data_IF_086372168753
#
_entry.id   IF_086372168753
#
_cell.length_a   1.000
_cell.length_b   1.000
_cell.length_c   1.000
_cell.angle_alpha   90.00
_cell.angle_beta   90.00
_cell.angle_gamma   90.00
#
_symmetry.space_group_name_H-M   'P 1'
#
loop_
_entity.id
_entity.type
_entity.pdbx_description
1 polymer ?
#
# COMPACT_ATOMS: atom_id res chain seq x y z
N UNK A 1 42.61 24.78 0.68
CA UNK A 1 41.78 25.70 1.00
C UNK A 1 41.11 26.83 0.31
N UNK A 2 39.93 26.00 -0.05
CA UNK A 2 39.28 27.56 -0.52
C UNK A 2 38.04 27.03 -0.44
N UNK A 3 37.44 27.40 0.85
CA UNK A 3 35.65 27.39 1.02
C UNK A 3 35.41 27.90 -0.15
N UNK A 4 34.11 27.23 -1.03
CA UNK A 4 33.34 27.29 -1.36
C UNK A 4 31.59 27.11 -0.77
N UNK A 5 31.25 28.26 -0.34
CA UNK A 5 29.79 28.77 0.21
C UNK A 5 28.67 28.83 -0.43
N UNK A 6 28.25 28.30 -1.36
CA UNK A 6 26.80 28.39 -2.09
C UNK A 6 26.26 29.48 -1.64
N UNK A 7 26.06 30.11 -2.25
CA UNK A 7 24.84 31.38 -1.76
C UNK A 7 23.34 30.66 -1.57
N UNK A 8 22.77 31.36 -0.09
CA UNK A 8 21.48 30.96 -0.33
C UNK A 8 20.60 30.62 -1.37
N UNK A 9 19.78 30.17 -1.54
CA UNK A 9 18.55 30.10 -2.98
C UNK A 9 17.62 30.67 -2.35
N UNK A 10 17.70 32.06 -2.99
CA UNK A 10 16.29 33.06 -3.14
C UNK A 10 14.96 32.10 -3.45
N UNK A 11 14.02 31.47 -2.89
CA UNK A 11 13.32 31.12 -2.83
C UNK A 11 11.98 31.77 -3.14
N UNK A 12 11.36 33.23 -2.58
CA UNK A 12 11.05 34.10 -3.08
C UNK A 12 10.75 34.62 -4.60
N UNK A 13 12.03 35.03 -5.11
CA UNK A 13 12.61 35.63 -6.52
C UNK A 13 12.30 33.91 -7.56
N UNK A 14 12.66 32.99 -7.19
CA UNK A 14 11.81 31.98 -8.19
C UNK A 14 10.58 31.14 -7.82
N UNK A 15 9.92 31.76 -6.80
CA UNK A 15 8.48 31.50 -6.36
C UNK A 15 7.62 32.73 -7.65
N UNK A 16 8.01 33.71 -7.59
CA UNK A 16 7.76 34.95 -8.17
C UNK A 16 7.93 34.64 -9.57
N UNK A 17 9.06 34.93 -10.23
CA UNK A 17 9.42 34.08 -11.52
C UNK A 17 8.67 33.38 -12.14
N UNK A 18 8.65 31.83 -11.22
CA UNK A 18 7.52 31.26 -11.96
C UNK A 18 6.01 31.69 -12.00
N UNK A 19 5.06 31.94 -10.94
CA UNK A 19 4.12 32.53 -10.76
C UNK A 19 4.06 33.14 -12.44
N UNK A 20 4.70 34.69 -12.43
CA UNK A 20 5.00 35.23 -13.90
C UNK A 20 4.82 34.32 -15.14
N UNK A 21 5.49 33.29 -15.03
CA UNK A 21 5.62 32.91 -16.54
C UNK A 21 4.32 31.69 -16.55
N UNK A 22 3.88 31.06 -15.65
CA UNK A 22 2.59 29.97 -15.29
C UNK A 22 1.01 30.85 -15.69
N UNK A 23 0.87 32.28 -15.37
CA UNK A 23 -0.12 32.33 -14.56
C UNK A 23 -0.85 32.52 -16.59
N UNK A 24 -1.96 32.27 -16.64
CA UNK A 24 -2.50 32.41 -17.93
C UNK A 24 -3.31 33.73 -18.34
N UNK A 25 -2.44 34.28 -19.21
CA UNK A 25 -2.86 36.17 -19.89
C UNK A 25 -4.16 36.82 -19.77
N UNK A 26 -5.31 36.12 -18.61
CA UNK A 26 -6.45 36.51 -18.95
C UNK A 26 -7.13 36.57 -17.80
N UNK A 27 -7.11 37.27 -16.61
CA UNK A 27 -7.84 36.65 -15.20
C UNK A 27 -9.15 36.69 -15.81
N UNK A 28 -9.94 35.44 -15.40
CA UNK A 28 -11.99 35.55 -15.61
C UNK A 28 -12.61 36.97 -14.84
N UNK A 29 -12.74 37.68 -15.12
CA UNK A 29 -13.45 38.73 -14.88
C UNK A 29 -14.32 38.76 -13.61
N UNK A 30 -14.88 37.63 -13.36
CA UNK A 30 -16.02 37.13 -12.85
C UNK A 30 -15.61 36.61 -11.27
N UNK A 31 -14.26 35.86 -10.84
CA UNK A 31 -14.17 35.28 -10.16
C UNK A 31 -14.17 36.19 -8.59
N UNK A 32 -13.54 37.58 -8.80
CA UNK A 32 -13.53 38.51 -7.62
C UNK A 32 -15.12 39.01 -7.47
N UNK A 33 -15.75 39.14 -8.38
CA UNK A 33 -17.38 39.55 -8.07
C UNK A 33 -17.59 38.20 -7.09
N UNK A 34 -17.67 36.86 -7.55
CA UNK A 34 -18.12 35.76 -6.32
C UNK A 34 -17.69 36.07 -4.92
N UNK A 35 -16.18 35.92 -5.16
CA UNK A 35 -15.92 36.04 -3.50
C UNK A 35 -16.39 37.06 -2.93
N UNK A 36 -16.63 38.57 -3.07
CA UNK A 36 -16.76 39.39 -2.64
C UNK A 36 -18.69 39.46 -2.24
N UNK A 37 -19.30 38.66 -3.27
CA UNK A 37 -20.67 38.84 -2.89
C UNK A 37 -21.21 37.63 -1.40
N UNK A 38 -19.75 36.45 -1.46
CA UNK A 38 -20.31 35.07 -0.74
C UNK A 38 -19.60 36.26 0.91
N UNK A 39 -18.86 36.83 0.64
CA UNK A 39 -18.78 37.31 2.19
C UNK A 39 -19.29 38.68 2.43
N UNK A 40 -20.01 39.16 1.65
CA UNK A 40 -21.17 40.53 2.14
C UNK A 40 -22.72 39.78 3.18
N UNK A 41 -22.43 38.44 3.13
CA UNK A 41 -24.00 37.87 3.71
C UNK A 41 -23.46 36.85 4.99
N UNK A 42 -21.88 36.96 5.30
CA UNK A 42 -21.73 36.78 6.82
C UNK A 42 -21.89 37.36 8.01
N UNK A 43 -22.95 37.37 8.61
CA UNK A 43 -23.73 38.63 9.79
C UNK A 43 -22.38 38.16 10.99
N UNK A 44 -22.23 39.40 11.38
CA UNK A 44 -21.58 39.79 12.51
C UNK A 44 -21.79 39.20 13.66
N UNK A 45 -21.43 38.13 14.28
CA UNK A 45 -22.03 37.64 15.56
C UNK A 45 -21.99 38.53 16.93
N UNK A 46 -22.88 39.07 17.64
CA UNK A 46 -23.06 39.85 18.59
C UNK A 46 -22.26 39.70 20.02
N UNK A 47 -21.48 40.39 19.96
CA UNK A 47 -20.43 40.51 21.39
C UNK A 47 -21.46 40.74 22.44
N UNK A 48 -21.94 39.55 23.27
CA UNK A 48 -22.52 40.37 24.32
C UNK A 48 -21.92 39.46 25.78
N UNK A 49 -20.32 39.77 25.82
CA UNK A 49 -19.82 39.81 27.18
C UNK A 49 -19.05 41.29 27.73
N UNK A 50 -19.85 41.81 28.18
CA UNK A 50 -19.54 43.23 29.32
C UNK A 50 -20.49 43.32 30.74
N UNK A 51 -19.73 43.50 31.67
CA UNK A 51 -20.92 43.92 32.58
C UNK A 51 -21.20 44.87 33.43
N UNK A 52 -22.19 45.19 33.12
CA UNK A 52 -23.15 46.13 33.72
C UNK A 52 -23.62 46.94 33.26
N UNK A 53 -24.96 47.43 33.48
CA UNK A 53 -26.07 48.38 32.74
C UNK A 53 -27.79 47.57 33.26
N UNK A 54 -27.90 48.79 33.98
CA UNK A 54 -29.37 48.54 34.33
C UNK A 54 -31.10 48.24 33.18
N UNK A 55 -31.92 47.34 33.43
CA UNK A 55 -33.07 47.84 33.48
C UNK A 55 -34.13 48.82 32.82
N UNK A 56 -34.48 48.29 32.01
CA UNK A 56 -35.96 48.51 31.90
C UNK A 56 -36.71 48.54 30.48
N UNK A 57 -38.13 47.71 31.01
CA UNK A 57 -38.55 47.92 29.16
C UNK A 57 -39.43 46.15 28.70
N UNK A 58 -40.19 46.28 29.57
CA UNK A 58 -41.16 45.47 29.53
C UNK A 58 -41.79 45.04 27.78
N UNK A 59 -41.34 44.70 26.82
CA UNK A 59 -41.36 44.00 25.88
C UNK A 59 -41.71 42.38 25.44
N UNK A 60 -43.30 42.52 24.86
CA UNK A 60 -43.66 40.53 25.18
C UNK A 60 -42.61 39.52 24.35
N UNK A 61 -42.79 38.78 25.09
CA UNK A 61 -41.73 37.38 24.20
C UNK A 61 -41.97 37.14 22.94
N UNK A 62 -41.51 36.97 22.11
CA UNK A 62 -41.84 36.59 20.63
C UNK A 62 -41.89 35.43 21.00
N UNK A 63 -42.65 34.65 20.64
CA UNK A 63 -42.63 33.24 20.58
C UNK A 63 -41.96 32.76 19.43
N UNK A 64 -40.97 32.25 19.89
CA UNK A 64 -39.72 31.55 18.92
C UNK A 64 -40.35 30.42 18.48
N UNK A 65 -40.77 30.31 16.98
CA UNK A 65 -41.14 29.29 16.19
C UNK A 65 -40.34 28.07 16.28
N UNK A 66 -41.56 27.27 16.66
CA UNK A 66 -41.64 25.73 17.27
C UNK A 66 -40.35 24.99 15.92
N UNK A 67 -39.68 25.00 15.60
CA UNK A 67 -39.61 23.88 14.61
C UNK A 67 -40.66 22.89 14.09
N UNK A 68 -40.88 23.21 12.89
CA UNK A 68 -42.02 22.12 13.00
C UNK A 68 -41.70 20.43 13.03
N UNK A 69 -42.59 19.80 13.67
CA UNK A 69 -42.44 18.08 13.73
C UNK A 69 -41.58 17.60 12.52
N UNK A 70 -41.83 18.37 11.46
CA UNK A 70 -40.91 17.61 9.94
C UNK A 70 -39.61 18.29 9.63
N UNK A 71 -39.05 19.07 10.31
CA UNK A 71 -37.93 19.70 10.51
C UNK A 71 -37.00 18.32 11.28
N UNK A 72 -37.54 18.21 12.79
CA UNK A 72 -36.51 17.47 13.62
C UNK A 72 -37.02 16.18 13.10
N UNK A 73 -38.27 15.83 12.18
CA UNK A 73 -38.17 14.13 12.37
C UNK A 73 -37.00 14.24 10.55
N UNK A 74 -36.72 15.15 9.36
CA UNK A 74 -35.94 15.40 8.45
C UNK A 74 -34.16 15.16 9.55
N UNK A 75 -33.76 16.29 10.41
CA UNK A 75 -32.68 16.35 10.83
C UNK A 75 -33.07 14.69 11.56
N UNK A 76 -33.92 14.07 12.16
CA UNK A 76 -33.49 12.78 12.70
C UNK A 76 -33.24 11.86 12.08
N UNK A 77 -34.12 11.84 10.68
CA UNK A 77 -33.64 10.89 9.71
C UNK A 77 -32.27 10.96 8.78
N UNK A 78 -32.08 12.18 8.67
CA UNK A 78 -30.55 12.83 8.28
C UNK A 78 -29.63 11.85 9.07
N UNK A 79 -29.35 12.10 10.64
CA UNK A 79 -28.45 12.04 11.35
C UNK A 79 -28.49 10.45 11.49
N UNK A 80 -29.46 9.44 11.58
CA UNK A 80 -30.00 8.36 11.46
C UNK A 80 -28.81 7.77 9.80
N UNK A 81 -29.69 8.25 9.04
CA UNK A 81 -28.95 7.95 7.67
C UNK A 81 -27.10 8.24 7.79
N UNK A 82 -26.81 8.92 8.26
CA UNK A 82 -25.13 9.42 8.79
C UNK A 82 -24.93 8.41 9.94
N UNK A 83 -25.43 7.97 10.82
CA UNK A 83 -25.24 7.19 11.73
C UNK A 83 -25.18 6.01 11.27
N UNK A 84 -26.03 5.23 10.18
CA UNK A 84 -26.19 4.12 9.43
C UNK A 84 -25.25 3.95 9.00
N UNK A 85 -24.73 5.07 7.75
CA UNK A 85 -23.43 5.10 6.58
C UNK A 85 -21.98 4.76 7.95
N UNK A 86 -22.01 6.05 8.76
CA UNK A 86 -20.63 5.64 9.11
C UNK A 86 -20.68 4.24 9.92
N UNK A 87 -21.75 3.58 10.21
CA UNK A 87 -21.56 1.89 10.75
C UNK A 87 -21.70 1.24 9.55
N UNK A 88 -22.16 1.15 9.01
CA UNK A 88 -21.81 0.55 7.89
C UNK A 88 -20.70 0.51 7.41
N UNK A 89 -20.15 1.61 7.24
CA UNK A 89 -17.92 1.66 7.12
C UNK A 89 -17.34 1.31 8.16
N UNK A 90 -18.02 0.84 9.51
CA UNK A 90 -17.16 0.44 10.65
C UNK A 90 -17.08 -0.99 10.44
N UNK A 91 -18.00 -1.54 9.95
CA UNK A 91 -18.40 -3.32 10.24
C UNK A 91 -16.28 -3.67 9.98
N UNK A 92 -16.25 -4.22 11.21
CA UNK A 92 -14.61 -5.46 11.12
C UNK A 92 -15.08 -5.89 10.00
N UNK A 93 -13.87 -5.93 9.59
CA UNK A 93 -13.84 -7.22 8.58
C UNK A 93 -13.34 -8.37 9.06
N UNK A 94 -14.44 -9.14 8.98
CA UNK A 94 -13.90 -10.58 9.66
C UNK A 94 -13.18 -10.49 8.88
N UNK A 95 -11.59 -11.37 9.55
CA UNK A 95 -10.38 -12.02 8.61
C UNK A 95 -11.09 -13.18 7.68
N UNK A 96 -10.90 -12.93 6.29
CA UNK A 96 -11.22 -14.28 5.68
C UNK A 96 -10.54 -15.14 6.34
N UNK A 97 -11.73 -16.30 6.62
CA UNK A 97 -11.28 -17.48 6.57
C UNK A 97 -9.91 -18.10 5.96
N UNK A 98 -9.02 -18.69 6.68
CA UNK A 98 -7.96 -19.71 6.30
C UNK A 98 -8.35 -20.31 5.27
N UNK A 99 -7.83 -19.76 3.87
CA UNK A 99 -7.88 -20.29 2.90
C UNK A 99 -6.63 -22.12 2.43
N UNK A 100 -7.23 -22.74 2.12
CA UNK A 100 -6.22 -24.00 1.49
C UNK A 100 -5.42 -23.11 0.39
N UNK A 101 -4.15 -24.18 0.78
CA UNK A 101 -3.33 -24.05 -0.06
C UNK A 101 -2.87 -24.12 -1.83
N UNK A 102 -3.33 -23.53 -2.63
CA UNK A 102 -3.12 -23.74 -4.14
C UNK A 102 -1.75 -23.77 -4.54
N UNK A 103 -1.46 -23.39 -5.97
CA UNK A 103 -0.43 -23.26 -6.32
C UNK A 103 0.73 -22.29 -5.99
N UNK A 104 1.62 -22.19 -5.88
CA UNK A 104 3.02 -21.07 -5.33
C UNK A 104 3.63 -20.69 -6.91
N UNK A 105 3.12 -18.98 -6.79
CA UNK A 105 3.37 -18.72 -8.69
C UNK A 105 4.78 -18.12 -7.76
N UNK A 106 5.65 -18.21 -8.97
CA UNK A 106 7.41 -18.09 -8.72
C UNK A 106 7.51 -17.19 -10.04
N UNK A 107 8.41 -16.70 -10.68
CA UNK A 107 9.10 -16.15 -11.69
C UNK A 107 10.92 -16.59 -11.85
N UNK A 108 10.81 -16.69 -13.47
CA UNK A 108 12.48 -16.85 -13.90
C UNK A 108 12.08 -16.61 -15.36
N UNK A 109 13.53 -16.03 -15.48
CA UNK A 109 13.86 -15.71 -17.09
C UNK A 109 12.80 -15.24 -18.09
N UNK A 110 11.33 -14.95 -17.78
CA UNK A 110 10.57 -14.33 -18.55
C UNK A 110 8.86 -15.57 -18.86
N UNK A 111 9.46 -16.36 -17.49
CA UNK A 111 8.55 -17.29 -16.98
C UNK A 111 7.55 -16.87 -16.12
N UNK A 112 6.46 -16.94 -16.02
CA UNK A 112 5.58 -17.53 -14.66
C UNK A 112 5.38 -19.13 -14.50
N UNK A 113 5.94 -19.73 -13.28
CA UNK A 113 6.18 -21.07 -12.82
C UNK A 113 5.32 -20.69 -11.86
N UNK A 114 4.48 -22.11 -11.92
CA UNK A 114 3.39 -22.53 -10.80
C UNK A 114 3.63 -23.86 -10.38
N UNK A 115 3.68 -23.70 -8.91
CA UNK A 115 4.52 -24.86 -8.32
C UNK A 115 3.34 -25.45 -7.52
N UNK A 116 3.68 -26.58 -7.30
CA UNK A 116 2.77 -27.58 -6.38
C UNK A 116 2.79 -27.48 -5.07
N UNK A 117 2.49 -27.86 -4.16
CA UNK A 117 2.73 -28.17 -2.62
C UNK A 117 4.12 -28.82 -2.21
N UNK A 118 4.69 -29.23 -3.28
CA UNK A 118 6.33 -29.74 -2.63
C UNK A 118 6.97 -29.00 -3.37
N UNK A 119 6.84 -28.02 -3.82
CA UNK A 119 7.87 -27.34 -4.65
C UNK A 119 8.18 -27.73 -6.12
N UNK A 120 7.61 -28.48 -6.42
CA UNK A 120 7.87 -28.89 -8.29
C UNK A 120 6.91 -28.00 -8.94
N UNK A 121 7.98 -28.02 -10.13
CA UNK A 121 7.08 -27.07 -11.16
C UNK A 121 6.25 -27.69 -11.91
N UNK A 122 4.73 -27.29 -11.89
CA UNK A 122 3.40 -27.92 -12.57
C UNK A 122 3.05 -27.39 -13.68
N UNK A 123 3.30 -25.70 -13.99
CA UNK A 123 2.93 -25.32 -15.57
C UNK A 123 4.11 -24.27 -15.46
N UNK A 124 4.28 -24.05 -16.74
CA UNK A 124 5.02 -22.76 -17.46
C UNK A 124 4.23 -21.90 -17.81
N UNK A 125 4.03 -20.84 -17.55
CA UNK A 125 3.30 -19.80 -18.51
C UNK A 125 4.34 -18.53 -18.90
N UNK A 126 4.71 -18.27 -20.33
CA UNK A 126 5.65 -17.62 -20.91
C UNK A 126 5.19 -15.96 -20.60
N UNK A 127 6.11 -15.04 -20.37
CA UNK A 127 6.06 -13.63 -20.26
C UNK A 127 6.60 -13.02 -20.97
N UNK A 128 7.03 -13.30 -22.38
CA UNK A 128 7.78 -12.63 -23.51
C UNK A 128 9.08 -11.19 -23.06
N UNK A 129 9.60 -12.58 -21.69
CA UNK A 129 11.27 -11.37 -21.67
C UNK A 129 10.82 -10.61 -20.48
N UNK A 130 9.71 -10.14 -20.00
CA UNK A 130 9.20 -9.25 -19.02
C UNK A 130 9.94 -10.02 -17.43
N UNK A 131 10.64 -9.17 -16.63
CA UNK A 131 10.61 -10.11 -15.57
C UNK A 131 9.61 -10.48 -14.96
N UNK A 132 9.33 -11.36 -14.54
CA UNK A 132 8.25 -11.66 -14.05
C UNK A 132 7.50 -11.41 -12.88
N UNK A 133 6.85 -10.31 -12.64
CA UNK A 133 5.37 -10.23 -11.51
C UNK A 133 4.42 -10.60 -11.97
N UNK A 134 3.80 -11.44 -11.05
CA UNK A 134 2.71 -12.07 -10.44
C UNK A 134 1.70 -12.12 -9.22
N UNK A 135 0.74 -12.01 -9.16
CA UNK A 135 -0.01 -11.91 -7.99
C UNK A 135 -1.10 -12.54 -8.56
N UNK A 136 -2.25 -13.37 -7.70
CA UNK A 136 -2.96 -14.20 -7.43
C UNK A 136 -4.09 -12.84 -6.73
N UNK A 137 -5.08 -13.07 -7.83
CA UNK A 137 -6.63 -12.59 -6.62
C UNK A 137 -6.90 -12.58 -5.23
N UNK A 138 -7.31 -12.07 -4.82
CA UNK A 138 -7.72 -12.32 -3.38
C UNK A 138 -8.74 -13.73 -3.26
N UNK A 139 -9.76 -14.08 -3.77
CA UNK A 139 -10.04 -15.06 -4.00
C UNK A 139 -9.23 -16.07 -4.45
N UNK A 140 -8.11 -16.17 -5.36
CA UNK A 140 -7.31 -17.19 -5.65
C UNK A 140 -8.03 -17.80 -7.06
N UNK A 141 -8.88 -17.11 -7.48
CA UNK A 141 -9.41 -17.95 -8.74
C UNK A 141 -8.80 -17.12 -10.41
N UNK A 142 -7.90 -15.94 -9.77
CA UNK A 142 -7.33 -15.06 -11.33
C UNK A 142 -6.14 -14.87 -11.01
N UNK A 143 -5.27 -15.03 -11.69
CA UNK A 143 -3.55 -14.53 -12.11
C UNK A 143 -3.34 -13.39 -12.26
N UNK A 144 -2.92 -12.35 -12.09
CA UNK A 144 -1.89 -11.02 -12.59
C UNK A 144 -0.92 -11.61 -12.68
N UNK A 145 -0.04 -11.35 -14.11
CA UNK A 145 0.97 -11.28 -14.29
C UNK A 145 1.45 -10.27 -15.21
N UNK A 146 2.96 -10.00 -15.77
CA UNK A 146 3.15 -9.25 -16.72
C UNK A 146 3.59 -9.75 -17.94
N UNK A 147 3.85 -9.40 -19.01
CA UNK A 147 4.25 -9.85 -20.52
C UNK A 147 4.43 -8.87 -21.22
N UNK A 148 5.15 -9.15 -22.18
CA UNK A 148 5.68 -8.52 -23.36
C UNK A 148 7.30 -7.90 -22.97
N UNK A 149 7.57 -6.84 -23.36
CA UNK A 149 8.84 -6.39 -22.99
C UNK A 149 9.09 -4.59 -22.33
N UNK A 150 9.72 -4.08 -21.88
CA UNK A 150 9.63 -2.81 -20.83
C UNK A 150 8.83 -1.52 -22.00
N UNK A 151 9.52 -2.02 -22.75
CA UNK A 151 8.99 -0.78 -23.97
C UNK A 151 7.49 -1.14 -24.39
N UNK A 152 6.85 -2.15 -24.19
CA UNK A 152 5.27 -2.79 -24.65
C UNK A 152 5.03 -3.52 -23.45
N UNK A 153 4.62 -3.19 -22.69
CA UNK A 153 4.25 -4.40 -21.53
C UNK A 153 2.85 -4.35 -21.31
N UNK A 154 2.43 -5.33 -21.21
CA UNK A 154 0.84 -6.15 -20.48
C UNK A 154 0.79 -6.41 -19.58
N UNK A 155 -0.29 -6.20 -19.02
CA UNK A 155 -0.84 -7.04 -17.97
C UNK A 155 -1.77 -8.26 -18.54
N UNK A 156 -1.44 -9.36 -18.26
CA UNK A 156 -2.26 -10.89 -18.64
C UNK A 156 -2.87 -11.05 -17.50
N UNK A 157 -4.40 -11.03 -17.35
CA UNK A 157 -5.04 -12.14 -16.53
C UNK A 157 -5.52 -13.56 -16.78
N UNK A 158 -4.80 -14.48 -15.77
CA UNK A 158 -4.94 -15.60 -16.49
C UNK A 158 -6.14 -16.30 -15.18
N UNK A 159 -7.22 -17.31 -15.62
CA UNK A 159 -7.59 -18.02 -14.94
C UNK A 159 -7.22 -19.37 -14.30
N UNK A 160 -8.34 -19.88 -14.24
CA UNK A 160 -7.60 -21.23 -13.30
C UNK A 160 -7.52 -22.50 -14.23
N UNK A 161 -8.27 -22.03 -15.46
CA UNK A 161 -7.71 -23.07 -16.34
C UNK A 161 -6.47 -23.09 -16.97
N UNK A 162 -5.71 -21.40 -16.81
CA UNK A 162 -4.44 -20.92 -17.59
C UNK A 162 -4.80 -20.24 -18.40
N UNK A 163 -5.50 -20.12 -18.74
CA UNK A 163 -6.33 -19.18 -19.89
C UNK A 163 -6.26 -17.66 -19.77
N UNK A 164 -5.91 -17.28 -20.95
CA UNK A 164 -5.50 -15.72 -20.94
C UNK A 164 -7.05 -14.99 -20.75
N UNK A 165 -7.94 -14.64 -19.93
CA UNK A 165 -9.02 -14.07 -20.02
C UNK A 165 -8.73 -12.50 -20.29
N UNK A 166 -7.93 -11.57 -19.78
CA UNK A 166 -7.91 -10.37 -19.67
C UNK A 166 -6.42 -9.83 -20.57
N UNK A 167 -6.84 -8.94 -21.15
CA UNK A 167 -4.88 -8.31 -21.66
C UNK A 167 -5.34 -6.68 -21.64
N UNK A 168 -4.49 -5.89 -20.54
CA UNK A 168 -4.08 -4.98 -20.77
C UNK A 168 -2.75 -3.88 -20.95
N UNK A 169 -2.90 -3.20 -22.05
CA UNK A 169 -1.74 -2.88 -21.98
C UNK A 169 -1.28 -1.32 -21.28
N UNK A 170 -0.16 -1.70 -20.50
CA UNK A 170 0.35 -1.08 -20.16
C UNK A 170 1.51 0.03 -20.18
N UNK A 171 1.45 0.98 -19.72
CA UNK A 171 2.75 2.23 -19.36
C UNK A 171 3.81 1.73 -20.38
N UNK A 172 4.97 2.21 -20.62
CA UNK A 172 6.39 2.06 -20.70
C UNK A 172 7.00 2.44 -19.39
N UNK A 173 7.76 1.66 -19.25
CA UNK A 173 8.79 1.80 -17.62
C UNK A 173 7.84 1.36 -16.64
N UNK A 174 6.78 0.06 -16.76
CA UNK A 174 5.87 -0.37 -15.79
C UNK A 174 6.80 -1.19 -14.89
N UNK A 175 6.60 -0.62 -13.90
CA UNK A 175 7.27 -1.66 -12.16
C UNK A 175 5.91 -2.72 -12.38
N UNK A 176 6.48 -3.83 -12.28
CA UNK A 176 4.97 -4.87 -12.33
C UNK A 176 4.83 -5.25 -10.50
N UNK A 177 5.08 -4.41 -9.54
CA UNK A 177 4.85 -5.10 -8.67
C UNK A 177 2.94 -4.79 -8.26
N UNK A 178 2.37 -5.88 -8.61
CA UNK A 178 1.02 -6.03 -9.02
C UNK A 178 0.04 -5.98 -7.54
N UNK A 179 -0.87 -5.32 -7.30
CA UNK A 179 -1.58 -5.96 -6.03
C UNK A 179 -3.24 -5.10 -6.53
N UNK A 180 -3.93 -6.50 -6.40
CA UNK A 180 -4.86 -6.44 -6.70
C UNK A 180 -6.19 -5.42 -5.37
N UNK A 181 -6.88 -5.18 -5.84
CA UNK A 181 -8.30 -4.70 -5.05
C UNK A 181 -8.97 -5.38 -4.14
N UNK A 182 -9.54 -5.56 -3.55
CA UNK A 182 -10.07 -6.83 -2.32
C UNK A 182 -11.44 -7.58 -3.12
N UNK A 183 -11.92 -6.65 -3.71
CA UNK A 183 -12.88 -6.96 -4.72
C UNK A 183 -12.16 -8.05 -5.90
N UNK A 184 -11.40 -7.92 -6.15
CA UNK A 184 -10.73 -8.49 -7.60
C UNK A 184 -10.88 -7.80 -8.44
N UNK A 185 -11.54 -6.71 -8.86
CA UNK A 185 -11.98 -5.54 -9.58
C UNK A 185 -11.18 -4.80 -10.81
N UNK A 186 -9.97 -4.40 -9.67
CA UNK A 186 -8.95 -3.38 -9.86
C UNK A 186 -7.78 -3.86 -9.41
N UNK A 187 -6.38 -3.25 -10.09
CA UNK A 187 -5.19 -3.57 -9.98
C UNK A 187 -4.65 -2.17 -9.97
N UNK A 188 -3.54 -2.08 -8.81
CA UNK A 188 -2.56 -1.34 -8.85
C UNK A 188 -1.28 -1.97 -8.98
N UNK A 189 -0.28 -1.04 -10.01
CA UNK A 189 0.97 -1.12 -10.30
C UNK A 189 1.69 0.36 -10.49
N UNK A 190 3.07 0.56 -10.56
CA UNK A 190 3.66 1.86 -10.34
C UNK A 190 4.58 1.64 -12.13
N UNK A 191 4.93 3.02 -12.38
CA UNK A 191 5.94 3.43 -13.17
C UNK A 191 7.16 4.03 -12.94
N UNK A 192 7.94 4.03 -13.55
CA UNK A 192 9.36 4.61 -13.50
C UNK A 192 10.21 4.91 -14.06
N UNK A 193 10.81 6.30 -14.00
CA UNK A 193 11.95 6.81 -15.03
C UNK A 193 12.84 7.44 -14.39
N UNK A 194 13.78 7.77 -15.03
CA UNK A 194 14.71 8.67 -14.49
C UNK A 194 14.42 9.47 -13.30
N UNK A 195 12.80 10.80 -13.79
CA UNK A 195 13.00 11.50 -13.58
C UNK A 195 11.27 11.47 -12.38
N UNK A 196 10.94 10.41 -12.61
CA UNK A 196 9.11 10.69 -12.08
C UNK A 196 8.36 9.05 -12.31
N UNK A 197 8.24 8.90 -10.98
CA UNK A 197 7.29 7.22 -10.21
C UNK A 197 6.43 7.75 -9.97
N UNK A 198 5.05 6.88 -10.63
CA UNK A 198 3.33 6.91 -10.90
C UNK A 198 2.95 5.93 -10.25
N UNK A 199 1.86 5.84 -9.41
CA UNK A 199 1.35 4.76 -9.20
C UNK A 199 -0.41 4.73 -10.45
N UNK A 200 -0.45 3.65 -11.03
CA UNK A 200 -1.75 3.64 -11.43
C UNK A 200 -2.81 2.67 -11.11
N UNK A 201 -3.49 2.73 -11.51
CA UNK A 201 -4.80 1.80 -11.44
C UNK A 201 -5.96 1.52 -12.48
N UNK A 202 -5.92 0.26 -12.95
CA UNK A 202 -6.52 -0.57 -13.91
C UNK A 202 -7.57 -1.39 -13.52
N UNK A 203 -8.79 -1.72 -14.44
CA UNK A 203 -9.95 -2.35 -14.31
C UNK A 203 -9.63 -3.86 -14.74
N UNK A 204 -10.18 -4.58 -13.84
CA UNK A 204 -9.81 -5.98 -14.87
C UNK A 204 -10.75 -6.28 -15.63
N UNK A 205 -10.89 -5.59 -16.51
CA UNK A 205 -12.14 -5.71 -18.05
C UNK A 205 -11.41 -6.11 -18.82
N UNK A 206 -11.60 -6.57 -20.24
CA UNK A 206 -11.36 -6.56 -21.56
C UNK A 206 -11.20 -4.59 -21.81
N UNK A 207 -9.94 -4.31 -22.37
CA UNK A 207 -10.01 -3.06 -23.14
C UNK A 207 -9.82 -2.00 -21.91
N UNK A 208 -9.52 -2.42 -20.75
CA UNK A 208 -9.68 -1.18 -19.20
C UNK A 208 -8.53 -0.81 -20.08
N UNK A 209 -8.07 0.72 -19.62
CA UNK A 209 -7.09 1.55 -19.52
C UNK A 209 -6.49 2.41 -18.38
N UNK A 210 -5.01 1.95 -18.11
CA UNK A 210 -4.79 1.83 -16.58
C UNK A 210 -4.37 3.33 -16.40
N UNK A 211 -5.38 4.05 -15.09
CA UNK A 211 -5.23 5.78 -14.93
C UNK A 211 -4.22 6.12 -13.75
N UNK A 212 -3.47 6.89 -14.01
CA UNK A 212 -2.82 7.46 -12.64
C UNK A 212 -3.28 8.21 -12.23
N UNK A 213 -2.78 7.38 -10.78
CA UNK A 213 -4.01 7.93 -9.38
C UNK A 213 -2.98 8.73 -8.33
N UNK A 214 -1.52 8.99 -8.86
CA UNK A 214 -0.97 10.14 -8.37
C UNK A 214 -0.45 11.02 -8.94
N UNK A 215 -0.32 12.42 -8.42
CA UNK A 215 -0.32 13.52 -9.27
C UNK A 215 1.44 13.81 -9.89
N UNK A 216 1.72 14.99 -10.38
CA UNK A 216 3.38 15.10 -10.57
C UNK A 216 4.13 15.61 -9.47
N UNK A 217 3.30 15.87 -8.06
CA UNK A 217 4.00 16.68 -6.94
C UNK A 217 4.79 15.14 -5.76
N UNK A 218 4.55 14.32 -6.35
CA UNK A 218 5.09 13.03 -5.53
C UNK A 218 5.33 11.86 -6.20
N UNK A 219 6.50 11.74 -6.08
CA UNK A 219 7.00 10.12 -6.87
C UNK A 219 6.33 9.22 -6.03
N UNK A 220 5.96 7.80 -6.80
CA UNK A 220 4.82 7.02 -5.94
C UNK A 220 5.63 5.80 -6.38
N UNK A 221 5.90 4.36 -5.97
CA UNK A 221 6.09 3.27 -6.19
C UNK A 221 5.66 2.29 -5.25
N UNK A 222 5.76 1.10 -5.69
CA UNK A 222 5.01 -0.40 -4.61
C UNK A 222 3.76 -0.09 -3.99
N UNK A 223 2.97 0.11 -4.65
CA UNK A 223 0.96 0.46 -4.17
C UNK A 223 0.84 -1.02 -3.47
N UNK A 224 0.17 -1.23 -2.81
CA UNK A 224 -0.56 -2.20 -1.58
C UNK A 224 -1.85 -1.52 -1.41
N UNK A 225 -2.69 -2.62 -1.51
CA UNK A 225 -4.48 -2.20 -1.52
C UNK A 225 -4.31 -2.29 -0.03
N UNK A 226 -5.29 -1.70 0.48
CA UNK A 226 -5.59 -2.50 1.86
C UNK A 226 -6.79 -3.56 2.08
N UNK A 227 -7.08 -4.55 2.72
CA UNK A 227 -7.67 -5.31 2.93
C UNK A 227 -9.08 -5.02 2.69
N UNK A 228 -9.55 -3.51 3.40
CA UNK A 228 -11.27 -3.01 3.05
C UNK A 228 -11.22 -2.43 1.99
N UNK A 229 -10.03 -2.19 0.78
CA UNK A 229 -10.60 -1.64 -0.28
C UNK A 229 -10.55 0.61 -0.13
N UNK A 230 -10.08 0.76 0.91
CA UNK A 230 -10.44 2.01 1.30
C UNK A 230 -9.16 3.05 1.00
N UNK A 231 -7.76 2.39 1.03
CA UNK A 231 -6.54 2.73 1.12
C UNK A 231 -5.68 1.89 0.09
N UNK A 232 -4.60 2.88 -0.49
CA UNK A 232 -3.55 2.06 -1.10
C UNK A 232 -2.37 2.90 -0.39
N UNK A 233 -1.40 2.26 -0.32
CA UNK A 233 0.05 2.30 0.43
C UNK A 233 0.94 2.25 -0.22
N UNK A 234 2.03 3.08 -0.42
CA UNK A 234 2.95 3.22 -1.19
C UNK A 234 4.33 3.94 -0.78
N UNK A 235 5.40 3.95 -1.32
CA UNK A 235 6.49 4.03 -1.27
C UNK A 235 6.90 5.26 -2.07
N UNK A 236 7.32 6.36 -1.56
CA UNK A 236 7.53 7.46 -2.42
C UNK A 236 8.12 8.79 -1.38
N UNK A 237 7.96 10.37 -2.37
CA UNK A 237 8.32 11.22 -1.29
C UNK A 237 8.37 12.54 -2.87
N UNK A 238 8.20 13.25 -2.51
CA UNK A 238 8.31 14.80 -3.15
C UNK A 238 10.14 14.84 -4.51
N UNK A 239 11.02 13.92 -3.51
CA UNK A 239 11.94 13.76 -4.52
C UNK A 239 12.31 12.03 -4.37
N UNK A 240 12.55 11.81 -5.37
CA UNK A 240 13.10 10.53 -6.21
C UNK A 240 13.70 9.68 -5.04
N UNK A 241 14.44 9.93 -4.57
CA UNK A 241 15.28 9.97 -3.37
C UNK A 241 14.64 9.63 -1.99
N UNK A 242 13.64 10.46 -1.83
CA UNK A 242 12.54 10.42 -0.66
C UNK A 242 12.13 9.17 -0.49
N UNK A 243 12.08 8.48 0.42
CA UNK A 243 11.74 6.88 0.64
C UNK A 243 10.86 6.70 2.01
N UNK A 244 9.43 7.37 1.99
CA UNK A 244 8.58 7.44 2.70
C UNK A 244 7.98 6.29 2.33
N UNK A 245 6.59 5.95 3.43
CA UNK A 245 5.47 5.13 3.70
C UNK A 245 4.37 6.51 3.25
N UNK A 246 3.89 6.30 2.39
CA UNK A 246 2.45 7.30 2.11
C UNK A 246 1.26 6.09 1.89
N UNK A 247 0.47 6.99 2.44
CA UNK A 247 -1.28 6.23 1.79
C UNK A 247 -2.28 7.41 1.02
N UNK A 248 -2.94 6.86 0.40
CA UNK A 248 -3.99 7.97 -0.37
C UNK A 248 -5.07 6.67 -0.70
N UNK A 249 -6.50 7.31 -0.97
CA UNK A 249 -7.44 6.83 -1.94
C UNK A 249 -7.60 6.38 -2.72
N UNK A 250 -8.08 5.53 -3.31
CA UNK A 250 -8.00 4.79 -5.07
C UNK A 250 -8.12 5.84 -5.98
N UNK A 251 -8.87 7.13 -5.30
CA UNK A 251 -9.25 7.81 -6.14
C UNK A 251 -8.06 8.84 -6.45
N UNK A 252 -6.52 8.53 -5.36
CA UNK A 252 -5.79 9.52 -5.70
C UNK A 252 -6.06 10.68 -4.31
N UNK A 253 -7.09 11.02 -3.70
CA UNK A 253 -7.75 11.60 -2.61
C UNK A 253 -7.16 11.25 -1.11
N UNK A 254 -6.99 12.27 -0.30
CA UNK A 254 -6.26 11.93 1.22
C UNK A 254 -4.97 11.51 0.85
N UNK A 255 -4.46 11.90 0.68
CA UNK A 255 -2.74 11.80 0.27
C UNK A 255 -2.04 12.24 1.68
N UNK A 256 -1.24 11.28 2.37
CA UNK A 256 -0.68 11.26 3.82
C UNK A 256 0.81 10.80 3.70
N UNK A 257 1.30 11.39 4.05
CA UNK A 257 2.24 10.43 4.47
C UNK A 257 2.56 9.66 5.95
N UNK A 258 2.67 8.68 6.67
CA UNK A 258 2.28 7.69 7.84
C UNK A 258 4.06 7.65 8.33
N UNK A 259 5.13 7.46 7.65
CA UNK A 259 6.28 7.01 8.31
C UNK A 259 6.76 8.61 8.98
N UNK A 260 7.50 8.32 9.70
CA UNK A 260 8.35 9.70 10.24
C UNK A 260 8.93 10.05 9.59
N UNK A 261 9.41 11.22 9.83
CA UNK A 261 10.80 12.25 8.89
C UNK A 261 11.74 11.57 9.40
N UNK A 262 12.60 11.29 8.06
CA UNK A 262 14.13 10.66 8.07
C UNK A 262 13.68 9.55 8.64
N UNK A 263 13.31 8.58 8.30
CA UNK A 263 12.95 7.01 8.78
C UNK A 263 12.27 6.39 7.12
N UNK A 264 13.57 6.41 6.21
CA UNK A 264 13.69 5.63 4.81
C UNK A 264 13.21 4.25 5.17
N UNK A 265 11.88 4.20 4.59
CA UNK A 265 11.48 2.44 3.88
C UNK A 265 12.33 1.92 3.45
N UNK A 266 12.79 0.80 3.19
CA UNK A 266 13.20 -0.48 2.30
C UNK A 266 12.73 -0.70 1.55
N UNK A 267 13.70 -0.14 0.32
CA UNK A 267 13.06 -0.23 -1.10
C UNK A 267 12.57 -1.90 -1.60
N UNK A 268 12.92 -2.84 -1.35
CA UNK A 268 12.73 -3.77 -2.26
C UNK A 268 11.47 -4.89 -1.02
N UNK A 269 10.88 -4.09 -0.03
CA UNK A 269 9.79 -4.73 0.64
C UNK A 269 8.39 -4.39 0.31
N UNK A 270 7.45 -5.15 0.30
CA UNK A 270 6.14 -4.85 -0.08
C UNK A 270 5.45 -3.93 1.58
N UNK A 271 4.38 -3.45 1.66
CA UNK A 271 3.50 -3.04 2.77
C UNK A 271 2.77 -3.88 2.69
N UNK A 272 2.87 -5.06 4.16
CA UNK A 272 2.14 -5.79 4.17
C UNK A 272 0.89 -5.13 5.29
N UNK A 273 -0.47 -5.37 4.79
CA UNK A 273 -1.29 -4.89 5.31
C UNK A 273 -2.34 -5.75 6.55
N UNK A 274 -2.06 -5.40 7.70
CA UNK A 274 -3.43 -6.11 9.08
C UNK A 274 -4.73 -6.70 8.20
N UNK A 275 -5.04 -7.82 8.65
CA UNK A 275 -6.38 -7.44 8.04
C UNK A 275 -7.80 -7.19 7.91
N UNK A 276 -7.35 -6.07 9.19
CA UNK A 276 -8.18 -5.16 10.07
C UNK A 276 -8.64 -4.24 8.74
N UNK A 277 -6.96 -3.96 7.95
CA UNK A 277 -7.62 -2.83 6.78
C UNK A 277 -7.25 -1.33 7.79
N UNK A 278 -6.58 -1.65 8.58
CA UNK A 278 -6.31 -0.32 9.70
C UNK A 278 -4.72 0.15 9.87
N UNK A 279 -4.06 -0.67 9.56
CA UNK A 279 -2.82 -0.79 10.12
C UNK A 279 -1.99 -1.82 8.79
N UNK A 280 -0.64 -1.05 8.88
CA UNK A 280 0.13 -2.00 7.81
C UNK A 280 1.59 -2.13 8.50
N UNK A 281 2.41 -3.17 7.86
CA UNK A 281 3.81 -3.19 8.51
C UNK A 281 4.48 -2.72 7.49
N UNK A 282 5.81 -1.84 7.75
CA UNK A 282 6.90 -1.52 6.89
C UNK A 282 8.04 -1.61 7.98
N UNK A 283 9.14 -2.06 6.61
CA UNK A 283 10.71 -1.89 7.17
C UNK A 283 11.37 -1.08 6.54
N UNK A 284 12.30 -0.43 7.73
CA UNK A 284 13.22 0.22 7.54
C UNK A 284 14.60 -0.48 7.20
N UNK A 285 15.22 0.64 5.95
CA UNK A 285 17.10 -0.14 6.05
C UNK A 285 17.65 0.61 6.96
N UNK A 286 17.75 -0.79 7.46
CA UNK A 286 18.34 -0.96 9.11
C UNK A 286 18.17 -0.90 10.29
N UNK A 287 16.64 -0.51 10.43
CA UNK A 287 16.39 0.57 11.99
C UNK A 287 15.26 -0.60 12.30
N UNK A 288 14.85 -2.01 11.54
CA UNK A 288 13.99 -2.87 11.85
C UNK A 288 12.42 -2.50 11.24
N UNK A 289 11.43 -3.27 11.80
CA UNK A 289 9.98 -3.66 11.48
C UNK A 289 9.18 -2.64 12.36
N UNK A 290 8.08 -1.98 11.79
CA UNK A 290 7.46 -0.66 12.03
C UNK A 290 6.25 -1.50 11.98
N UNK A 291 5.24 -1.01 12.56
CA UNK A 291 3.42 -0.88 12.35
C UNK A 291 3.00 0.66 12.87
N UNK A 292 1.96 0.64 11.63
CA UNK A 292 1.58 2.02 12.09
C UNK A 292 -0.02 2.00 11.88
N UNK A 293 -0.83 2.58 12.43
CA UNK A 293 -2.00 3.14 11.70
C UNK A 293 -2.09 3.69 10.84
N UNK A 294 -2.96 3.70 10.15
CA UNK A 294 -3.87 4.64 8.62
C UNK A 294 -3.46 6.22 8.93
N UNK A 295 -4.48 6.07 9.80
CA UNK A 295 -4.16 7.78 10.27
C UNK A 295 -2.84 8.77 11.36
N UNK A 296 -1.62 7.44 10.92
CA UNK A 296 -0.60 8.03 11.41
C UNK A 296 -0.20 8.03 12.97
N UNK A 297 -1.21 7.25 13.33
CA UNK A 297 -0.87 6.93 15.14
C UNK A 297 -0.61 5.71 14.88
N UNK A 298 -0.04 5.40 16.13
CA UNK A 298 0.05 4.14 17.04
C UNK A 298 1.42 3.72 16.66
N UNK A 299 2.31 4.36 15.62
CA UNK A 299 3.59 3.86 15.09
C UNK A 299 4.32 3.24 16.35
N UNK A 300 4.53 2.08 16.45
CA UNK A 300 5.54 1.16 17.12
C UNK A 300 6.75 -0.09 16.46
N UNK A 301 7.78 0.01 17.05
CA UNK A 301 8.77 -1.26 16.30
C UNK A 301 8.48 -2.25 16.62
N UNK A 302 8.39 -3.32 16.17
CA UNK A 302 7.80 -4.89 16.59
C UNK A 302 9.22 -5.52 16.26
N UNK A 303 10.65 -5.51 15.53
CA UNK A 303 11.46 -6.10 15.66
C UNK A 303 12.58 -4.59 15.43
N UNK A 304 13.91 -4.81 16.05
CA UNK A 304 14.77 -3.68 15.64
C UNK A 304 15.83 -3.65 16.84
N UNK A 305 16.40 -2.43 17.16
CA UNK A 305 17.85 -2.76 18.23
C UNK A 305 18.88 -2.83 17.21
N UNK A 306 19.27 -3.80 17.93
CA UNK A 306 20.74 -4.09 17.06
C UNK A 306 20.60 -5.06 16.35
N UNK A 307 19.29 -5.28 15.96
CA UNK A 307 18.94 -6.63 14.76
C UNK A 307 18.26 -5.57 13.59
N UNK A 308 19.43 -5.61 12.36
CA UNK A 308 18.84 -4.81 11.22
C UNK A 308 17.50 -6.06 10.58
N UNK A 309 16.73 -5.66 10.90
CA UNK A 309 15.32 -6.69 10.60
C UNK A 309 14.87 -5.33 9.44
N UNK A 310 14.19 -6.42 8.37
CA UNK A 310 13.51 -5.72 7.54
C UNK A 310 12.37 -6.48 6.47
N UNK A 311 12.30 -6.20 5.74
CA UNK A 311 10.95 -6.66 4.69
C UNK A 311 9.78 -8.16 5.39
N UNK A 312 8.89 -7.30 6.15
CA UNK A 312 8.10 -7.83 6.91
C UNK A 312 7.38 -8.88 5.80
N UNK A 313 6.71 -9.61 6.55
CA UNK A 313 5.11 -10.54 5.71
C UNK A 313 4.84 -11.01 7.43
N UNK A 314 2.90 -10.76 7.16
CA UNK A 314 1.97 -11.07 7.87
C UNK A 314 1.44 -12.30 7.45
N UNK A 315 0.85 -13.11 8.45
CA UNK A 315 0.25 -14.39 8.63
C UNK A 315 -0.80 -13.99 8.42
N UNK A 316 -1.88 -15.07 7.59
CA UNK A 316 -2.93 -15.01 7.14
C UNK A 316 -4.09 -14.23 8.06
N UNK A 317 -3.92 -14.98 9.46
CA UNK A 317 -4.39 -14.60 10.89
C UNK A 317 -4.43 -12.85 11.02
N UNK A 318 -3.19 -12.40 10.70
CA UNK A 318 -2.86 -10.98 10.97
C UNK A 318 -2.11 -11.08 12.27
N UNK A 319 -1.65 -12.52 13.26
CA UNK A 319 -1.00 -12.44 14.34
C UNK A 319 0.56 -12.36 14.94
N UNK A 320 1.38 -12.96 13.76
CA UNK A 320 2.16 -13.10 13.45
C UNK A 320 3.13 -12.11 12.45
N UNK A 321 4.19 -11.55 12.97
CA UNK A 321 4.98 -11.08 11.30
C UNK A 321 6.23 -12.18 11.38
N UNK A 322 6.64 -12.39 10.10
CA UNK A 322 7.83 -12.98 9.53
C UNK A 322 8.30 -11.75 8.94
N UNK A 323 9.99 -11.59 9.31
CA UNK A 323 11.02 -10.69 9.40
C UNK A 323 12.57 -11.41 8.30
N UNK A 324 12.85 -10.49 7.49
CA UNK A 324 14.46 -11.05 6.90
C UNK A 324 15.01 -10.08 8.02
N UNK A 325 16.03 -10.86 8.78
CA UNK A 325 17.33 -10.48 10.05
C UNK A 325 18.66 -10.25 9.67
N UNK A 326 19.08 -9.55 9.41
CA UNK A 326 21.02 -9.63 9.08
C UNK A 326 21.27 -8.81 10.19
N UNK A 327 22.26 -10.35 10.93
CA UNK A 327 23.42 -10.29 12.08
C UNK A 327 24.91 -10.56 11.33
N UNK A 328 25.94 -10.03 12.07
CA UNK A 328 27.10 -10.49 11.60
C UNK A 328 27.55 -12.13 11.05
N UNK A 329 26.78 -12.72 11.41
CA UNK A 329 26.74 -14.34 11.39
C UNK A 329 25.93 -14.63 10.41
N UNK A 330 25.56 -13.56 9.05
CA UNK A 330 24.55 -13.98 8.53
C UNK A 330 23.13 -13.11 8.30
N UNK A 331 22.29 -13.75 7.27
CA UNK A 331 20.59 -13.77 7.38
C UNK A 331 20.15 -14.49 7.42
N UNK A 332 18.75 -14.59 8.53
CA UNK A 332 18.00 -15.42 8.53
C UNK A 332 16.28 -14.82 8.72
N UNK A 333 15.73 -15.84 8.72
CA UNK A 333 14.36 -15.40 9.08
C UNK A 333 13.67 -15.38 10.40
N UNK A 334 13.04 -14.71 11.40
CA UNK A 334 12.83 -14.33 12.47
C UNK A 334 10.97 -14.45 12.46
N UNK A 335 10.32 -14.86 12.67
CA UNK A 335 8.97 -15.09 13.40
C UNK A 335 8.92 -14.67 14.66
N UNK A 336 7.82 -13.60 14.61
CA UNK A 336 7.35 -13.22 16.38
C UNK A 336 6.02 -13.04 15.90
N UNK A 337 5.36 -12.64 17.41
CA UNK A 337 4.18 -12.11 17.65
C UNK A 337 3.82 -10.61 16.95
N UNK A 338 2.79 -10.28 16.57
CA UNK A 338 3.15 -8.62 16.19
C UNK A 338 2.74 -7.50 17.55
N UNK A 339 2.86 -7.99 18.49
CA UNK A 339 3.87 -7.51 19.81
C UNK A 339 5.18 -7.47 20.15
N UNK A 340 5.80 -8.43 18.99
CA UNK A 340 7.51 -8.61 19.27
C UNK A 340 8.16 -9.52 20.10
N UNK A 341 6.94 -10.28 20.76
CA UNK A 341 6.78 -11.09 21.48
C UNK A 341 7.28 -12.93 20.93
N UNK A 342 7.40 -13.90 21.31
CA UNK A 342 7.51 -15.22 21.05
C UNK A 342 8.38 -15.36 19.53
N UNK A 343 9.73 -14.80 19.60
CA UNK A 343 10.73 -15.16 18.71
C UNK A 343 10.81 -16.26 18.52
N UNK A 344 10.82 -16.85 17.19
CA UNK A 344 11.17 -18.04 16.90
C UNK A 344 12.17 -17.17 15.28
N UNK A 345 13.31 -18.56 15.36
CA UNK A 345 14.16 -18.67 14.03
C UNK A 345 14.20 -19.73 13.87
N UNK A 346 13.28 -19.87 12.55
CA UNK A 346 12.65 -21.29 11.89
C UNK A 346 14.40 -21.65 11.61
N UNK A 347 15.09 -23.07 11.02
CA UNK A 347 15.87 -23.11 10.84
C UNK A 347 16.10 -23.15 9.27
N UNK A 348 16.92 -22.31 8.64
CA UNK A 348 17.06 -22.44 7.01
C UNK A 348 17.79 -22.18 6.95
N UNK A 349 18.50 -22.57 5.97
CA UNK A 349 20.24 -22.83 5.70
C UNK A 349 20.70 -21.93 4.66
N UNK A 350 19.52 -20.78 4.02
CA UNK A 350 19.43 -20.12 2.80
C UNK A 350 19.17 -18.79 3.80
N UNK A 351 19.36 -17.97 2.51
CA UNK A 351 19.36 -16.68 3.01
C UNK A 351 19.09 -15.70 1.18
N UNK A 352 18.39 -14.89 1.49
CA UNK A 352 18.05 -13.91 0.33
C UNK A 352 17.78 -12.20 0.47
N UNK A 353 17.33 -11.60 0.09
CA UNK A 353 16.80 -10.22 0.75
C UNK A 353 14.87 -10.48 0.20
N UNK A 354 14.74 -11.26 -0.35
CA UNK A 354 13.35 -11.19 -0.49
C UNK A 354 12.25 -11.41 0.61
N UNK A 355 10.91 -11.32 0.47
CA UNK A 355 10.24 -11.41 1.73
C UNK A 355 10.00 -12.76 1.82
N UNK A 356 10.15 -13.64 3.39
CA UNK A 356 8.98 -14.84 3.34
C UNK A 356 7.87 -15.18 3.04
N UNK A 357 6.95 -15.94 2.06
CA UNK A 357 5.66 -15.71 1.73
C UNK A 357 4.94 -16.88 2.52
N UNK A 358 3.63 -16.53 3.34
CA UNK A 358 2.95 -17.03 3.71
C UNK A 358 1.87 -18.33 3.29
N UNK A 359 2.16 -19.31 3.34
CA UNK A 359 0.74 -20.04 2.72
C UNK A 359 -0.83 -19.63 3.35
N UNK A 360 -1.41 -19.98 2.62
CA UNK A 360 -3.09 -19.26 2.89
C UNK A 360 -3.17 -20.15 4.22
N UNK A 361 -2.59 -20.85 4.64
CA UNK A 361 -3.58 -21.49 6.10
C UNK A 361 -2.45 -20.78 7.23
N UNK A 362 -1.29 -20.51 6.95
CA UNK A 362 -0.66 -20.09 8.25
C UNK A 362 0.24 -21.00 8.73
N UNK A 363 0.72 -22.29 8.01
CA UNK A 363 1.66 -23.19 8.98
C UNK A 363 2.28 -23.92 7.57
N UNK A 364 2.86 -22.90 7.23
CA UNK A 364 3.98 -22.97 6.09
C UNK A 364 4.39 -21.35 5.25
N UNK A 365 5.55 -21.16 5.81
CA UNK A 365 6.12 -20.17 5.26
C UNK A 365 7.55 -20.79 3.82
N UNK A 366 7.15 -19.81 2.44
CA UNK A 366 8.27 -19.97 1.93
C UNK A 366 9.55 -19.36 1.39
N UNK A 367 10.45 -19.59 1.97
CA UNK A 367 11.67 -18.23 1.57
C UNK A 367 12.51 -18.61 -0.13
N UNK A 368 12.85 -17.80 -0.47
CA UNK A 368 13.54 -17.25 -1.41
C UNK A 368 15.03 -17.55 -0.75
N UNK A 369 16.36 -18.32 -1.00
CA UNK A 369 17.71 -18.58 -0.60
C UNK A 369 18.76 -18.20 -2.03
N UNK A 370 19.74 -17.97 -1.59
CA UNK A 370 20.69 -17.69 -2.50
C UNK A 370 22.37 -18.63 -2.23
N UNK A 371 22.83 -19.17 -2.79
CA UNK A 371 23.70 -20.07 -2.69
C UNK A 371 24.68 -19.48 -3.14
N UNK A 372 25.57 -19.11 -1.85
CA UNK A 372 26.99 -17.95 -2.00
C UNK A 372 28.19 -18.68 -2.44
N UNK A 373 27.71 -20.21 -2.98
CA UNK A 373 29.00 -21.15 -3.43
C UNK A 373 28.63 -21.26 -4.58
N UNK A 374 27.63 -20.55 -5.57
CA UNK A 374 27.80 -20.18 -7.06
C UNK A 374 26.50 -21.41 -7.73
N UNK A 375 26.18 -22.49 -6.84
CA UNK A 375 25.39 -23.76 -7.42
C UNK A 375 24.21 -22.98 -7.00
N UNK A 376 23.20 -23.73 -7.75
CA UNK A 376 21.61 -23.49 -7.53
C UNK A 376 20.84 -22.97 -6.30
N UNK A 377 19.86 -21.93 -7.01
CA UNK A 377 19.19 -20.93 -5.86
C UNK A 377 18.28 -21.80 -4.87
N UNK A 378 18.60 -22.23 -3.72
CA UNK A 378 17.49 -23.24 -3.15
C UNK A 378 16.29 -22.38 -2.69
N UNK A 379 15.38 -22.82 -2.56
CA UNK A 379 14.44 -22.14 -2.10
C UNK A 379 14.03 -23.49 -0.74
N UNK A 380 13.27 -22.73 0.39
CA UNK A 380 12.97 -23.85 1.66
C UNK A 380 11.19 -23.24 2.04
N UNK A 381 10.62 -24.37 2.10
CA UNK A 381 9.46 -24.16 3.42
C UNK A 381 9.94 -24.50 4.65
N UNK A 382 9.40 -23.66 5.39
CA UNK A 382 9.28 -23.30 6.43
C UNK A 382 8.42 -23.57 7.76
N UNK A 383 8.68 -24.24 8.54
CA UNK A 383 7.96 -24.39 9.60
C UNK A 383 7.88 -22.85 10.72
N UNK A 384 6.94 -22.42 10.84
CA UNK A 384 6.82 -20.81 11.24
C UNK A 384 7.18 -20.88 12.80
N UNK A 385 6.59 -21.98 13.55
CA UNK A 385 6.87 -22.54 14.98
C UNK A 385 8.57 -23.16 15.06
N UNK A 386 9.18 -23.25 14.22
CA UNK A 386 10.54 -23.75 14.19
C UNK A 386 10.63 -25.54 14.57
N UNK A 387 9.82 -25.77 14.41
CA UNK A 387 9.57 -27.42 15.27
C UNK A 387 10.56 -28.22 14.08
N UNK A 388 9.54 -28.52 12.93
CA UNK A 388 10.22 -28.55 11.49
C UNK A 388 11.21 -28.63 11.18
N UNK A 389 11.83 -29.18 10.61
CA UNK A 389 13.28 -29.25 9.76
C UNK A 389 12.79 -28.29 8.51
N UNK A 390 13.65 -27.18 7.96
CA UNK A 390 13.22 -26.91 6.33
C UNK A 390 13.54 -27.71 5.82
N UNK A 391 12.39 -27.79 4.73
CA UNK A 391 12.11 -28.71 3.48
C UNK A 391 12.95 -27.88 2.15
N UNK A 392 14.21 -28.08 1.43
CA UNK A 392 14.51 -27.41 0.50
C UNK A 392 14.51 -27.88 -0.62
N UNK A 393 13.67 -27.29 -1.85
CA UNK A 393 13.50 -27.45 -2.91
C UNK A 393 14.75 -26.17 -4.02
N UNK A 394 15.00 -27.05 -5.00
CA UNK A 394 15.69 -26.29 -5.80
C UNK A 394 15.03 -25.79 -7.18
N UNK A 395 15.34 -24.86 -7.77
CA UNK A 395 14.83 -23.85 -8.72
C UNK A 395 15.44 -22.57 -9.36
N UNK A 396 15.90 -22.97 -10.57
CA UNK A 396 16.79 -22.18 -11.18
C UNK A 396 16.20 -20.73 -10.99
N UNK A 397 17.10 -19.89 -10.21
CA UNK A 397 17.07 -18.41 -10.15
C UNK A 397 15.55 -17.65 -10.40
N UNK A 398 14.69 -19.00 -10.38
CA UNK A 398 13.03 -17.92 -10.00
C UNK A 398 13.12 -17.46 -8.46
N UNK A 399 12.25 -16.00 -8.77
CA UNK A 399 12.04 -15.64 -7.16
C UNK A 399 10.35 -16.27 -6.56
N UNK A 400 9.85 -16.89 -6.19
CA UNK A 400 8.50 -17.09 -5.59
C UNK A 400 8.21 -15.70 -5.02
N UNK A 401 6.30 -15.55 -5.64
CA UNK A 401 6.48 -14.49 -5.73
C UNK A 401 4.94 -14.46 -4.41
N UNK A 402 4.40 -15.28 -4.28
CA UNK A 402 3.28 -15.54 -3.96
C UNK A 402 2.45 -16.99 -4.12
N UNK A 403 1.55 -17.27 -3.40
CA UNK A 403 0.95 -18.21 -3.20
C UNK A 403 -0.54 -18.10 -3.03
N UNK A 404 -1.29 -19.15 -3.75
CA UNK A 404 -2.97 -18.99 -4.38
C UNK A 404 -3.23 -19.34 -2.81
N UNK A 405 -4.50 -18.63 -2.78
CA UNK A 405 -5.68 -19.03 -1.78
C UNK A 405 -6.71 -19.50 -2.42
N UNK A 406 -7.08 -20.79 -1.98
CA UNK A 406 -8.13 -21.55 -2.58
C UNK A 406 -9.42 -21.32 -1.20
N UNK A 407 -10.23 -21.57 -1.48
CA UNK A 407 -11.86 -21.51 -0.84
C UNK A 407 -11.67 -22.03 0.39
N UNK A 408 -11.85 -22.42 1.90
CA UNK A 408 -11.33 -23.47 2.89
C UNK A 408 -12.34 -24.45 2.67
#
# INVERSE_FOLDING_TARGET
MTDRTNPPIDLDGTLTAWLERTAPDREPEHLLGRILETTAVTRRRPTWWGPGGHVAGLGRPQLLARPSLGIVALVGLLMLAIAMALAAGSRPQVPLPLGRSGWIVAAHDGETLLLGGSGSVEHRLSTGGMFGAAAWSPDGSRLARAAGTPDDPVLLITDTDLADVVRVVLPPNTVPWFSWSPDGRRITFGTETETMARVYVVETTARAVPVPITGLAINALAPSWSPDGMWIAFRGGVALDEQALWVMHPDGSALRRLSQQGRAVAPWCGFPWLPDGRSLLFGTAYNGVWVVDVDGTKERQIMGGSEQAYCPSISPDGTRVAAMVWQDTGKYIVVANLDGTHRVTPPAPLYDDWPAVWSPDGRSLVMNGRDLRGGPNPRAFLDPNGVEPARVFFLDDAAVLGWQRLAP
#
